data_IF_833399428513
#
_entry.id   IF_833399428513
#
_cell.length_a   1.000
_cell.length_b   1.000
_cell.length_c   1.000
_cell.angle_alpha   90.00
_cell.angle_beta   90.00
_cell.angle_gamma   90.00
#
_symmetry.space_group_name_H-M   'P 1'
#
loop_
_entity.id
_entity.type
_entity.pdbx_description
1 polymer ?
#
# COMPACT_ATOMS: atom_id res chain seq x y z
N UNK A 1 -4.81 -21.90 30.33
CA UNK A 1 -5.15 -20.95 28.96
C UNK A 1 -4.69 -19.50 29.18
N UNK A 2 -3.91 -19.20 28.56
CA UNK A 2 -2.83 -17.87 28.85
C UNK A 2 -4.65 -16.79 28.14
N UNK A 3 -4.78 -15.55 28.20
CA UNK A 3 -6.06 -14.71 27.53
C UNK A 3 -5.18 -14.35 26.37
N UNK A 4 -5.76 -14.91 25.10
CA UNK A 4 -5.11 -14.34 23.64
C UNK A 4 -5.86 -13.24 23.00
N UNK A 5 -6.16 -12.30 24.04
CA UNK A 5 -6.34 -11.12 23.65
C UNK A 5 -6.16 -10.01 25.19
N UNK A 6 -5.36 -9.13 24.97
CA UNK A 6 -5.05 -8.12 26.08
C UNK A 6 -5.50 -6.96 25.63
N UNK A 7 -6.59 -6.46 25.39
CA UNK A 7 -6.63 -5.27 25.33
C UNK A 7 -6.22 -3.84 26.27
N UNK A 8 -5.77 -3.20 25.54
CA UNK A 8 -5.39 -2.24 26.34
C UNK A 8 -3.60 -2.45 27.32
N UNK A 9 -2.88 -1.55 27.27
CA UNK A 9 -1.69 -1.50 27.87
C UNK A 9 -1.52 -1.98 29.35
N UNK A 10 -3.20 -1.62 29.68
CA UNK A 10 -3.35 -1.81 31.63
C UNK A 10 -3.28 -3.28 31.78
N UNK A 11 -3.79 -3.95 31.31
CA UNK A 11 -4.01 -5.62 31.19
C UNK A 11 -2.41 -6.36 30.99
N UNK A 12 -1.39 -5.79 30.26
CA UNK A 12 -0.58 -6.00 30.09
C UNK A 12 0.64 -5.87 31.23
N UNK A 13 -0.16 -5.25 32.12
CA UNK A 13 1.05 -5.67 33.73
C UNK A 13 0.82 -6.55 34.41
N UNK A 14 -0.41 -7.21 34.23
CA UNK A 14 -0.67 -8.11 34.61
C UNK A 14 -0.03 -9.55 34.53
N UNK A 15 0.39 -9.68 32.85
CA UNK A 15 1.35 -10.63 32.94
C UNK A 15 3.24 -10.23 32.69
N UNK A 16 3.62 -9.40 33.13
CA UNK A 16 5.15 -9.26 33.03
C UNK A 16 5.56 -9.96 34.10
N UNK A 17 6.38 -10.06 34.05
CA UNK A 17 7.56 -10.65 34.70
C UNK A 17 8.06 -9.80 36.00
N UNK A 18 8.12 -10.01 37.58
CA UNK A 18 8.72 -9.43 38.62
C UNK A 18 9.47 -8.54 38.02
N UNK A 19 9.44 -6.87 38.01
CA UNK A 19 10.84 -6.08 37.95
C UNK A 19 10.96 -5.52 36.50
N UNK A 20 9.78 -5.57 35.35
CA UNK A 20 9.57 -5.89 34.49
C UNK A 20 8.78 -4.14 34.45
N UNK A 21 8.97 -3.08 33.64
CA UNK A 21 8.19 -1.81 33.63
C UNK A 21 7.82 -1.91 32.00
N UNK A 22 6.48 -1.18 31.86
CA UNK A 22 6.28 -1.10 30.40
C UNK A 22 6.97 -0.17 29.88
N UNK A 23 7.38 -0.10 28.75
CA UNK A 23 8.35 1.43 28.16
C UNK A 23 7.44 3.02 28.03
N UNK A 24 7.41 4.03 28.94
CA UNK A 24 6.58 5.45 29.08
C UNK A 24 6.83 6.13 27.59
N UNK A 25 6.17 5.91 26.78
CA UNK A 25 6.16 7.18 25.81
C UNK A 25 5.52 8.68 26.29
N UNK A 26 6.20 9.42 25.86
CA UNK A 26 5.66 10.86 25.47
C UNK A 26 4.23 10.78 24.63
N UNK A 27 3.74 11.74 25.32
CA UNK A 27 2.37 12.00 24.06
C UNK A 27 2.63 12.32 22.92
N UNK A 28 1.90 12.18 22.01
CA UNK A 28 1.91 12.79 20.37
C UNK A 28 3.33 11.87 19.65
N UNK A 29 3.39 12.28 18.32
CA UNK A 29 3.78 11.47 17.41
C UNK A 29 5.22 11.18 18.51
N UNK A 30 5.75 10.18 17.84
CA UNK A 30 7.31 9.21 18.42
C UNK A 30 8.07 9.02 17.11
N UNK A 31 9.15 10.38 16.89
CA UNK A 31 10.42 10.31 15.63
C UNK A 31 11.33 9.32 15.82
N UNK A 32 11.61 8.99 14.97
CA UNK A 32 13.32 8.10 14.89
C UNK A 32 14.31 8.83 15.40
N UNK A 33 14.75 8.58 16.36
CA UNK A 33 15.84 9.90 16.55
C UNK A 33 17.09 9.14 15.65
N UNK A 34 17.19 8.21 14.92
CA UNK A 34 18.38 7.45 14.29
C UNK A 34 17.80 7.81 12.61
N UNK A 35 18.42 8.55 12.04
CA UNK A 35 18.52 8.59 10.26
C UNK A 35 19.27 7.31 9.89
N UNK A 36 19.52 7.54 8.63
CA UNK A 36 20.55 6.69 7.43
C UNK A 36 21.96 6.92 8.35
N UNK A 37 22.49 5.89 8.32
CA UNK A 37 23.77 5.86 8.42
C UNK A 37 24.88 5.61 7.34
N UNK A 38 26.09 6.55 7.78
CA UNK A 38 27.00 6.03 6.37
C UNK A 38 27.16 5.00 5.90
N UNK A 39 26.83 3.70 6.56
CA UNK A 39 26.60 2.51 5.67
C UNK A 39 25.80 2.04 4.77
N UNK A 40 24.73 2.68 5.50
CA UNK A 40 23.43 2.59 4.79
C UNK A 40 23.41 3.47 3.26
N UNK A 41 24.34 5.17 3.52
CA UNK A 41 23.93 5.63 2.06
C UNK A 41 25.07 4.99 1.30
N UNK A 42 26.44 4.15 1.77
CA UNK A 42 26.99 3.74 0.92
C UNK A 42 26.06 1.87 0.37
N UNK A 43 25.04 1.37 1.08
CA UNK A 43 24.44 0.80 0.41
C UNK A 43 23.72 1.12 -0.60
N UNK A 44 22.88 2.60 -0.24
CA UNK A 44 21.76 2.96 -1.40
C UNK A 44 22.62 3.26 -2.89
N UNK A 45 24.04 4.24 -2.68
CA UNK A 45 24.25 4.67 -3.78
C UNK A 45 25.04 3.30 -4.28
N UNK A 46 25.64 2.21 -3.53
CA UNK A 46 25.83 0.89 -4.43
C UNK A 46 24.77 0.01 -4.80
N UNK A 47 23.13 0.19 -4.40
CA UNK A 47 21.74 -0.15 -5.24
C UNK A 47 22.04 0.45 -6.54
N UNK A 48 22.04 1.91 -6.45
CA UNK A 48 22.21 2.64 -7.62
C UNK A 48 23.36 2.14 -8.67
N UNK A 49 24.35 2.25 -8.12
CA UNK A 49 25.17 1.52 -9.15
C UNK A 49 24.92 0.25 -9.81
N UNK A 50 24.52 -0.24 -9.52
CA UNK A 50 24.24 -1.79 -9.87
C UNK A 50 22.11 -1.59 -10.72
N UNK A 51 21.84 -0.72 -10.80
CA UNK A 51 20.67 -0.66 -11.26
C UNK A 51 19.60 -1.27 -10.36
N UNK A 52 19.76 -1.06 -9.72
CA UNK A 52 18.81 -1.90 -8.34
C UNK A 52 17.82 -0.79 -7.71
N UNK A 53 16.37 -1.04 -7.76
CA UNK A 53 15.24 -0.51 -7.19
C UNK A 53 15.25 -0.36 -5.48
N UNK A 54 15.24 0.88 -4.70
CA UNK A 54 14.96 1.18 -3.45
C UNK A 54 13.97 1.47 -3.17
N UNK A 55 13.14 0.39 -1.77
CA UNK A 55 12.34 0.27 -1.74
C UNK A 55 12.39 1.31 0.04
N UNK A 56 11.69 2.23 -0.29
CA UNK A 56 11.49 3.25 0.98
C UNK A 56 11.20 2.70 2.13
N UNK A 57 9.90 1.76 1.86
CA UNK A 57 8.64 1.23 3.14
C UNK A 57 9.21 0.90 3.84
N UNK A 58 8.73 1.14 5.16
CA UNK A 58 8.96 0.12 6.60
C UNK A 58 10.58 1.39 7.15
N UNK A 59 11.19 2.33 6.40
CA UNK A 59 12.16 3.08 6.86
C UNK A 59 11.60 4.13 7.76
N UNK A 60 11.77 4.41 8.96
CA UNK A 60 11.99 5.83 9.43
C UNK A 60 11.50 6.79 8.41
N UNK A 61 10.57 8.24 9.02
CA UNK A 61 10.58 9.35 8.20
C UNK A 61 11.99 9.62 7.68
N UNK A 62 12.77 9.97 8.86
CA UNK A 62 13.78 10.46 8.56
C UNK A 62 15.00 9.94 7.79
N UNK A 63 14.95 8.67 7.89
CA UNK A 63 16.05 7.61 7.10
C UNK A 63 15.05 7.75 5.41
N UNK A 64 14.28 7.68 5.27
CA UNK A 64 13.58 7.78 4.17
C UNK A 64 13.70 8.82 3.71
N UNK A 65 13.53 10.37 4.07
CA UNK A 65 13.80 11.77 3.53
C UNK A 65 15.49 11.40 3.13
N UNK A 66 16.74 11.35 3.98
CA UNK A 66 17.97 11.36 3.45
C UNK A 66 18.22 10.16 2.42
N UNK A 67 17.72 8.79 2.54
CA UNK A 67 17.73 8.27 0.96
C UNK A 67 17.01 9.11 -0.11
N UNK A 68 16.18 9.45 -0.03
CA UNK A 68 15.40 10.69 -1.25
C UNK A 68 16.35 11.47 -1.51
N UNK A 69 17.25 12.17 -0.39
CA UNK A 69 18.10 13.14 -0.93
C UNK A 69 19.16 12.51 -1.65
N UNK A 70 19.72 11.37 -1.36
CA UNK A 70 20.96 10.62 -2.18
C UNK A 70 20.20 10.47 -3.55
N UNK A 71 19.44 9.89 -3.84
CA UNK A 71 18.21 9.90 -5.11
C UNK A 71 18.18 11.08 -5.56
N UNK A 72 17.57 11.87 -5.21
CA UNK A 72 17.15 12.93 -6.20
C UNK A 72 18.64 13.56 -6.06
N UNK A 73 19.57 13.86 -5.75
CA UNK A 73 21.03 14.26 -5.81
C UNK A 73 21.67 13.75 -7.31
N UNK A 74 21.27 12.15 -7.49
CA UNK A 74 21.68 11.41 -8.67
C UNK A 74 20.37 11.52 -9.71
N UNK A 75 19.26 11.94 -9.75
CA UNK A 75 18.49 12.03 -10.38
C UNK A 75 18.00 10.69 -10.96
N UNK A 76 17.89 9.76 -9.19
CA UNK A 76 17.75 8.13 -9.65
C UNK A 76 16.04 8.03 -9.49
N UNK A 77 15.85 7.75 -10.56
CA UNK A 77 14.28 7.13 -10.45
C UNK A 77 13.96 5.78 -9.79
N UNK A 78 15.10 5.15 -10.02
CA UNK A 78 14.90 3.79 -8.98
C UNK A 78 14.07 3.84 -7.87
N UNK A 79 13.21 3.94 -7.63
CA UNK A 79 12.57 4.39 -6.17
C UNK A 79 11.25 4.00 -6.16
N UNK A 80 10.31 3.27 -5.27
CA UNK A 80 9.28 3.02 -4.74
C UNK A 80 8.93 2.97 -3.02
N UNK A 81 7.66 3.40 -2.94
CA UNK A 81 6.95 2.98 -2.25
C UNK A 81 6.19 1.63 -2.61
N UNK A 82 6.65 0.36 -2.22
CA UNK A 82 6.10 -1.11 -2.60
C UNK A 82 4.16 -1.60 -2.21
N UNK A 83 4.31 -0.89 -0.69
CA UNK A 83 2.91 -1.05 -0.31
C UNK A 83 2.64 -0.04 0.91
N UNK A 84 2.67 1.39 0.66
CA UNK A 84 2.14 2.23 1.55
C UNK A 84 2.82 2.71 2.80
N UNK A 85 3.89 1.83 3.15
CA UNK A 85 4.41 2.37 4.72
C UNK A 85 5.50 2.52 4.97
N UNK A 86 5.71 4.18 3.71
CA UNK A 86 6.23 5.01 3.85
C UNK A 86 5.19 6.28 4.07
N UNK A 87 5.82 6.97 4.59
CA UNK A 87 5.27 8.76 5.19
C UNK A 87 4.42 9.04 3.94
N UNK A 88 3.55 9.26 3.54
CA UNK A 88 2.51 9.52 2.02
C UNK A 88 2.59 11.24 1.64
N UNK A 89 3.87 12.20 2.91
CA UNK A 89 4.75 13.29 2.16
C UNK A 89 5.43 12.73 1.61
N UNK A 90 6.17 11.73 0.71
CA UNK A 90 7.00 11.86 0.41
C UNK A 90 6.69 11.64 -0.93
N UNK A 91 5.69 11.14 -0.81
CA UNK A 91 4.87 10.61 -2.69
C UNK A 91 5.18 11.39 -3.66
N UNK A 92 4.63 12.70 -3.75
CA UNK A 92 5.10 13.80 -4.18
C UNK A 92 7.46 13.88 -5.05
N UNK A 93 7.76 13.42 -3.94
CA UNK A 93 9.13 13.05 -4.51
C UNK A 93 9.65 12.02 -5.34
N UNK A 94 8.93 11.01 -4.47
CA UNK A 94 8.88 9.61 -5.49
C UNK A 94 8.68 9.98 -6.84
N UNK A 95 7.32 10.64 -6.94
CA UNK A 95 7.15 10.89 -8.37
C UNK A 95 7.88 12.12 -9.36
N UNK A 96 8.36 12.67 -8.46
CA UNK A 96 8.98 13.72 -9.10
C UNK A 96 10.32 13.24 -9.56
N UNK A 97 10.56 12.07 -9.12
CA UNK A 97 12.17 10.93 -9.74
C UNK A 97 11.49 10.59 -10.68
N UNK A 98 10.39 10.02 -10.86
CA UNK A 98 10.18 8.83 -11.86
C UNK A 98 9.63 7.55 -11.40
N UNK A 99 9.40 7.75 -9.72
CA UNK A 99 9.80 6.38 -8.93
C UNK A 99 8.36 6.05 -9.32
N UNK A 100 7.26 4.61 -8.08
CA UNK A 100 6.48 4.42 -8.16
C UNK A 100 5.48 4.33 -6.79
N UNK A 101 4.43 4.38 -6.88
CA UNK A 101 3.66 4.66 -5.36
C UNK A 101 2.82 3.56 -5.61
N UNK A 102 2.63 2.39 -5.00
CA UNK A 102 1.64 0.93 -4.97
C UNK A 102 1.17 1.52 -3.09
N UNK A 103 0.32 1.15 -3.46
CA UNK A 103 -0.63 0.80 -2.07
C UNK A 103 -1.06 -0.45 -1.31
N UNK A 104 -0.83 -0.59 -0.10
CA UNK A 104 -1.36 -2.29 0.16
C UNK A 104 -2.54 -2.33 -0.13
N UNK A 105 -3.13 -3.39 -0.35
CA UNK A 105 -4.32 -4.03 -0.99
C UNK A 105 -5.07 -4.52 0.47
N UNK A 106 -5.52 -2.98 0.75
CA UNK A 106 -6.54 -3.20 2.27
C UNK A 106 -8.23 -2.42 1.77
N UNK A 107 -9.01 -2.25 2.53
CA UNK A 107 -10.37 -1.73 2.24
C UNK A 107 -10.20 -0.99 1.22
N UNK A 108 -11.16 -0.74 0.45
CA UNK A 108 -11.51 -0.13 -0.48
C UNK A 108 -12.26 1.34 -0.15
N UNK A 109 -12.87 1.41 0.89
CA UNK A 109 -13.33 2.63 2.15
C UNK A 109 -12.61 2.62 2.91
N UNK A 110 -13.29 3.66 3.61
CA UNK A 110 -12.81 3.71 5.32
C UNK A 110 -13.96 2.89 5.96
N UNK A 111 -12.92 1.98 6.89
CA UNK A 111 -13.51 1.03 7.75
C UNK A 111 -14.09 1.57 8.87
N UNK A 112 -15.28 1.38 9.32
CA UNK A 112 -16.56 1.44 10.05
C UNK A 112 -15.96 1.05 11.27
N UNK A 113 -15.07 0.23 11.41
CA UNK A 113 -14.23 -0.33 12.92
C UNK A 113 -13.05 0.90 13.13
N UNK A 114 -12.02 1.24 11.85
CA UNK A 114 -11.61 2.59 11.84
C UNK A 114 -11.54 3.69 10.95
N UNK A 115 -12.81 4.36 11.72
CA UNK A 115 -12.99 5.50 10.47
C UNK A 115 -12.19 6.66 10.67
N UNK A 116 -11.07 6.90 11.36
CA UNK A 116 -10.03 7.56 11.11
C UNK A 116 -9.31 7.09 9.98
N UNK A 117 -8.83 5.83 9.56
CA UNK A 117 -8.20 5.18 8.56
C UNK A 117 -8.82 5.45 7.46
N UNK A 118 -8.30 5.81 6.38
CA UNK A 118 -8.53 6.41 5.00
C UNK A 118 -8.50 5.43 4.14
N UNK A 119 -9.63 5.09 3.23
CA UNK A 119 -9.42 3.53 2.14
C UNK A 119 -9.02 3.58 1.32
N UNK A 120 -8.58 3.03 0.12
CA UNK A 120 -7.59 3.02 -0.79
C UNK A 120 -7.80 3.72 -1.70
N UNK A 121 -9.15 3.89 -2.24
CA UNK A 121 -9.51 4.87 -3.09
C UNK A 121 -9.39 6.56 -2.31
N UNK A 122 -9.37 6.94 -1.36
CA UNK A 122 -9.37 7.71 -0.44
C UNK A 122 -7.91 8.20 -0.54
N UNK A 123 -6.86 7.58 -0.29
CA UNK A 123 -5.21 7.69 -0.43
C UNK A 123 -5.21 7.45 -1.93
N UNK A 124 -5.56 6.31 -2.96
CA UNK A 124 -5.22 6.51 -4.35
C UNK A 124 -5.38 8.49 -5.21
N UNK A 125 -6.69 8.82 -4.28
CA UNK A 125 -7.00 10.18 -4.64
C UNK A 125 -5.82 11.35 -4.40
N UNK A 126 -5.56 10.98 -2.95
CA UNK A 126 -4.27 11.98 -3.13
C UNK A 126 -3.01 11.92 -3.36
N UNK A 127 -2.35 10.88 -3.52
CA UNK A 127 -1.56 10.00 -4.04
C UNK A 127 -1.28 10.83 -5.71
N UNK A 128 -2.63 10.82 -6.39
CA UNK A 128 -2.84 11.13 -7.47
C UNK A 128 -2.88 12.28 -8.23
N UNK A 129 -3.13 13.46 -6.67
CA UNK A 129 -3.22 14.51 -6.95
C UNK A 129 -1.08 14.88 -6.86
N UNK A 130 -0.43 14.37 -6.85
CA UNK A 130 1.15 14.68 -6.39
C UNK A 130 1.69 13.54 -7.80
N UNK A 131 1.28 12.85 -8.39
CA UNK A 131 2.01 12.66 -9.83
C UNK A 131 2.52 14.14 -10.54
N UNK A 132 3.61 13.46 -10.61
CA UNK A 132 4.68 14.58 -12.00
C UNK A 132 4.04 14.24 -13.22
N UNK A 133 4.10 15.74 -14.19
CA UNK A 133 3.57 15.90 -15.53
C UNK A 133 4.87 15.20 -16.49
N UNK A 134 6.13 14.94 -15.98
CA UNK A 134 7.38 14.44 -16.41
C UNK A 134 7.33 13.12 -16.40
N UNK A 135 6.48 12.44 -16.52
CA UNK A 135 6.26 11.03 -16.28
C UNK A 135 5.30 10.30 -16.52
N UNK A 136 5.10 8.83 -16.77
CA UNK A 136 3.92 8.11 -17.08
C UNK A 136 3.48 8.11 -16.27
N UNK A 137 2.30 8.67 -15.75
CA UNK A 137 1.50 8.03 -14.34
C UNK A 137 1.03 6.29 -14.88
N UNK A 138 0.62 5.93 -13.63
CA UNK A 138 -0.08 4.49 -13.33
C UNK A 138 0.11 4.37 -11.94
N UNK A 139 -0.73 3.81 -11.43
CA UNK A 139 -0.75 3.60 -9.78
C UNK A 139 -1.16 2.23 -9.39
N UNK A 140 -0.44 1.25 -8.23
CA UNK A 140 -0.75 0.02 -8.15
C UNK A 140 -0.95 -0.47 -6.78
N UNK A 141 -0.86 -1.41 -6.42
CA UNK A 141 -0.97 -2.02 -4.84
C UNK A 141 0.28 -3.06 -4.93
N UNK A 142 0.34 -3.42 -2.97
CA UNK A 142 1.19 -4.17 -3.06
C UNK A 142 0.19 -5.55 -2.22
N UNK A 143 0.00 -6.14 -2.33
CA UNK A 143 -1.13 -7.19 -1.34
C UNK A 143 -0.04 -7.59 0.48
N UNK A 144 1.40 -7.29 0.14
CA UNK A 144 1.93 -7.85 1.91
C UNK A 144 1.27 -8.92 2.34
N UNK A 145 0.55 -9.73 1.78
CA UNK A 145 -0.15 -11.22 2.24
C UNK A 145 1.37 -12.14 2.69
N UNK A 146 0.95 -12.66 3.91
CA UNK A 146 1.54 -13.16 4.27
C UNK A 146 1.47 -14.01 5.51
N UNK A 147 0.03 -13.80 5.84
CA UNK A 147 -0.88 -14.31 6.72
C UNK A 147 -0.57 -13.28 8.24
N UNK A 148 -0.32 -12.04 7.94
CA UNK A 148 0.02 -11.53 9.15
C UNK A 148 -0.40 -9.94 8.75
N UNK A 149 -0.45 -9.43 7.64
CA UNK A 149 -1.52 -8.47 6.81
C UNK A 149 -2.87 -8.71 6.45
N UNK A 150 -3.79 -7.91 7.23
CA UNK A 150 -5.04 -7.69 7.12
C UNK A 150 -5.52 -8.00 5.50
N UNK A 151 -6.23 -9.32 5.00
CA UNK A 151 -6.97 -8.99 3.65
C UNK A 151 -8.03 -7.96 3.36
N UNK A 152 -8.53 -7.71 2.01
CA UNK A 152 -9.67 -6.56 2.14
C UNK A 152 -10.75 -7.41 2.64
N UNK A 153 -11.54 -7.04 3.37
CA UNK A 153 -13.03 -6.80 4.09
C UNK A 153 -13.47 -6.77 2.80
N UNK A 154 -15.19 -7.51 2.67
CA UNK A 154 -16.29 -6.87 1.67
C UNK A 154 -16.56 -5.10 2.09
N UNK A 155 -16.69 -4.69 1.13
CA UNK A 155 -17.06 -3.04 1.48
C UNK A 155 -18.47 -3.19 2.30
N UNK A 156 -19.09 -2.23 3.13
CA UNK A 156 -19.55 -2.06 4.14
C UNK A 156 -20.77 -2.10 3.48
N UNK A 157 -20.88 -0.87 2.21
CA UNK A 157 -22.60 -1.08 1.28
C UNK A 157 -22.61 -2.59 0.13
N UNK A 158 -21.70 -3.15 0.05
CA UNK A 158 -21.71 -4.55 -0.55
C UNK A 158 -23.38 -5.03 -0.40
N UNK A 159 -24.07 -4.79 0.42
CA UNK A 159 -25.40 -5.41 1.04
C UNK A 159 -26.43 -4.42 -0.38
N UNK A 160 -26.14 -3.56 -0.54
CA UNK A 160 -27.41 -2.27 -1.23
C UNK A 160 -26.24 -2.08 -2.52
N UNK A 161 -25.02 -2.19 -2.59
CA UNK A 161 -24.32 -1.91 -3.70
C UNK A 161 -23.62 -2.93 -3.98
N UNK A 162 -23.85 -4.10 -4.22
CA UNK A 162 -22.71 -5.15 -4.71
C UNK A 162 -22.29 -4.89 -6.30
N UNK A 163 -21.10 -5.82 -6.07
CA UNK A 163 -20.41 -5.97 -7.46
C UNK A 163 -21.33 -7.12 -8.06
N UNK A 164 -22.02 -7.18 -8.99
CA UNK A 164 -22.63 -7.90 -9.88
C UNK A 164 -22.14 -8.86 -10.70
N UNK A 165 -22.28 -10.25 -10.99
CA UNK A 165 -21.78 -11.28 -11.19
C UNK A 165 -22.52 -11.73 -12.76
N UNK A 166 -22.09 -12.36 -13.44
CA UNK A 166 -20.88 -11.82 -14.21
C UNK A 166 -20.43 -10.52 -14.53
N UNK A 167 -18.95 -10.32 -14.41
CA UNK A 167 -18.99 -8.68 -14.65
C UNK A 167 -17.74 -8.37 -16.00
N UNK A 168 -17.80 -7.59 -16.65
CA UNK A 168 -16.87 -7.19 -18.15
C UNK A 168 -16.01 -6.16 -16.86
N UNK A 169 -14.42 -7.18 -16.76
CA UNK A 169 -13.08 -6.07 -15.99
C UNK A 169 -12.54 -5.07 -17.66
N UNK A 170 -11.58 -4.41 -17.05
CA UNK A 170 -11.24 -3.22 -17.58
C UNK A 170 -10.33 -3.68 -19.19
N UNK A 171 -10.46 -4.94 -19.07
CA UNK A 171 -9.52 -5.53 -20.72
C UNK A 171 -10.58 -6.03 -21.27
N UNK A 172 -12.02 -5.87 -21.03
CA UNK A 172 -13.03 -6.66 -21.80
C UNK A 172 -12.87 -8.15 -21.90
N UNK A 173 -12.45 -8.83 -20.80
CA UNK A 173 -12.50 -10.11 -19.94
C UNK A 173 -13.77 -10.09 -19.50
N UNK A 174 -14.65 -11.20 -19.43
CA UNK A 174 -16.01 -11.35 -18.88
C UNK A 174 -15.88 -12.29 -17.46
N UNK A 175 -15.62 -11.71 -16.30
CA UNK A 175 -15.18 -12.65 -15.29
C UNK A 175 -17.06 -13.05 -14.52
N UNK A 176 -16.82 -14.39 -14.12
CA UNK A 176 -17.53 -14.56 -13.08
C UNK A 176 -16.86 -15.26 -11.38
N UNK A 177 -17.78 -15.51 -10.70
CA UNK A 177 -17.31 -15.92 -9.61
C UNK A 177 -15.95 -16.71 -9.24
N UNK A 178 -14.96 -16.21 -8.74
CA UNK A 178 -13.68 -17.18 -8.45
C UNK A 178 -14.56 -18.80 -7.81
N UNK A 179 -13.97 -19.53 -8.58
CA UNK A 179 -14.34 -21.09 -7.97
C UNK A 179 -12.86 -21.71 -7.57
N UNK A 180 -12.74 -22.15 -6.51
CA UNK A 180 -11.58 -22.87 -6.20
C UNK A 180 -11.94 -24.72 -5.35
N UNK A 181 -11.81 -25.47 -6.41
CA UNK A 181 -12.46 -26.90 -6.19
C UNK A 181 -13.43 -26.72 -5.87
N UNK A 182 -14.46 -26.93 -4.95
CA UNK A 182 -15.81 -26.87 -4.53
C UNK A 182 -16.40 -25.50 -3.66
N UNK A 183 -15.17 -25.01 -3.59
CA UNK A 183 -16.13 -23.69 -3.18
C UNK A 183 -16.19 -22.43 -4.30
N UNK A 184 -17.05 -21.74 -4.13
CA UNK A 184 -17.52 -20.71 -4.91
C UNK A 184 -16.99 -19.15 -4.16
N UNK A 185 -16.16 -18.49 -3.93
CA UNK A 185 -15.95 -17.29 -3.80
C UNK A 185 -17.06 -16.09 -4.05
N UNK A 186 -17.03 -14.79 -3.71
CA UNK A 186 -18.06 -13.76 -3.30
C UNK A 186 -17.31 -12.66 -3.04
N UNK A 187 -17.08 -11.75 -3.72
CA UNK A 187 -15.91 -10.32 -3.08
C UNK A 187 -17.01 -9.55 -2.08
N UNK A 188 -18.39 -9.61 -2.25
CA UNK A 188 -19.01 -8.74 -1.48
C UNK A 188 -19.35 -9.84 -0.21
N UNK A 189 -19.08 -10.98 0.06
CA UNK A 189 -19.16 -11.59 1.28
C UNK A 189 -17.76 -12.25 2.00
N UNK A 190 -16.77 -12.90 1.33
CA UNK A 190 -15.83 -13.03 1.19
C UNK A 190 -14.40 -12.37 1.66
N UNK A 191 -14.78 -11.01 0.93
CA UNK A 191 -13.63 -9.82 0.26
C UNK A 191 -12.33 -10.80 -0.36
N UNK A 192 -11.73 -10.10 -0.45
CA UNK A 192 -10.57 -10.66 -0.96
C UNK A 192 -9.72 -12.21 0.01
N UNK A 193 -10.30 -12.98 -0.23
CA UNK A 193 -9.64 -14.04 0.82
C UNK A 193 -8.90 -15.00 0.58
N UNK A 194 -8.73 -14.67 -1.10
CA UNK A 194 -7.00 -15.29 -1.56
C UNK A 194 -6.62 -14.70 -3.17
N UNK A 195 -5.63 -14.36 -3.48
CA UNK A 195 -4.95 -13.80 -4.46
C UNK A 195 -6.18 -14.03 -5.59
N UNK A 196 -6.60 -15.14 -5.89
CA UNK A 196 -7.71 -14.89 -7.73
C UNK A 196 -8.90 -14.33 -7.01
N UNK A 197 -9.09 -13.61 -5.67
CA UNK A 197 -10.14 -12.80 -5.59
C UNK A 197 -9.57 -10.99 -6.17
N UNK A 198 -8.37 -11.16 -6.30
CA UNK A 198 -7.83 -9.64 -6.55
C UNK A 198 -8.48 -8.88 -8.07
N UNK A 199 -8.62 -10.00 -9.13
CA UNK A 199 -9.44 -9.02 -10.24
C UNK A 199 -11.17 -8.85 -9.60
N UNK A 200 -11.53 -9.20 -8.79
CA UNK A 200 -13.29 -8.69 -8.11
C UNK A 200 -12.86 -7.61 -7.22
N UNK A 201 -11.72 -7.61 -6.78
CA UNK A 201 -11.21 -6.90 -5.90
C UNK A 201 -10.97 -5.10 -6.55
N UNK A 202 -10.87 -5.46 -7.92
CA UNK A 202 -10.37 -4.49 -8.68
C UNK A 202 -11.51 -4.06 -9.68
N UNK A 203 -12.51 -4.98 -9.79
CA UNK A 203 -13.80 -4.31 -10.36
C UNK A 203 -14.66 -3.55 -9.60
N UNK A 204 -14.19 -4.19 -7.83
CA UNK A 204 -15.65 -3.61 -6.95
C UNK A 204 -14.83 -2.21 -6.81
N UNK A 205 -13.60 -1.23 -6.83
CA UNK A 205 -12.87 -0.57 -6.80
C UNK A 205 -13.37 0.77 -7.81
N UNK A 206 -14.03 0.24 -8.55
CA UNK A 206 -14.76 1.08 -9.70
C UNK A 206 -16.15 1.45 -8.89
N UNK A 207 -16.96 0.77 -8.53
CA UNK A 207 -17.94 0.67 -8.03
C UNK A 207 -17.65 1.81 -7.05
N UNK A 208 -16.67 1.09 -5.64
CA UNK A 208 -16.87 2.38 -4.65
C UNK A 208 -16.31 3.38 -5.24
N UNK A 209 -15.38 3.74 -6.18
CA UNK A 209 -15.18 4.96 -6.18
C UNK A 209 -15.95 6.18 -7.04
N UNK A 210 -17.10 5.58 -7.26
CA UNK A 210 -18.27 6.51 -7.79
C UNK A 210 -17.75 7.36 -8.78
N UNK A 211 -17.95 8.60 -9.13
CA UNK A 211 -17.77 9.17 -10.14
C UNK A 211 -16.22 9.02 -10.64
N UNK A 212 -15.57 8.82 -9.56
CA UNK A 212 -13.91 8.27 -10.03
C UNK A 212 -13.65 6.90 -10.46
N UNK A 213 -14.84 6.51 -10.48
CA UNK A 213 -14.50 4.99 -10.93
C UNK A 213 -13.33 4.39 -12.53
N UNK A 214 -14.44 4.86 -13.67
CA UNK A 214 -13.07 4.74 -14.44
C UNK A 214 -12.23 5.35 -14.55
N UNK A 215 -11.54 6.55 -13.64
CA UNK A 215 -10.19 6.79 -13.19
C UNK A 215 -9.33 6.32 -12.65
N UNK A 216 -9.56 5.44 -11.45
CA UNK A 216 -8.85 4.66 -10.89
C UNK A 216 -8.92 3.56 -11.59
N UNK A 217 -9.46 3.23 -12.58
CA UNK A 217 -9.18 1.89 -13.04
C UNK A 217 -8.55 2.21 -14.47
N UNK A 218 -8.45 3.64 -14.67
CA UNK A 218 -7.32 3.81 -15.77
C UNK A 218 -6.31 3.99 -15.19
N UNK A 219 -5.90 4.72 -13.87
CA UNK A 219 -4.30 4.36 -13.18
C UNK A 219 -3.86 3.50 -13.16
N UNK A 220 -4.91 2.53 -12.00
CA UNK A 220 -4.44 0.74 -12.27
C UNK A 220 -3.86 0.07 -13.49
N UNK A 221 -4.82 0.57 -14.40
CA UNK A 221 -4.67 -0.46 -15.36
C UNK A 221 -3.18 0.10 -15.98
N UNK A 222 -2.21 1.15 -16.36
CA UNK A 222 -1.32 1.41 -16.32
C UNK A 222 -0.11 1.80 -15.24
N UNK A 223 -0.58 0.83 -14.29
CA UNK A 223 -0.09 0.43 -13.13
C UNK A 223 1.44 -0.33 -13.56
N UNK A 224 1.56 -0.74 -13.92
CA UNK A 224 2.47 -2.21 -14.77
C UNK A 224 3.53 -1.37 -15.50
N UNK A 225 2.90 -1.19 -16.77
CA UNK A 225 3.90 0.26 -17.61
C UNK A 225 4.83 0.82 -16.68
N UNK A 226 3.71 1.68 -15.77
CA UNK A 226 4.89 3.25 -14.90
C UNK A 226 5.96 2.19 -14.22
N UNK A 227 5.55 0.98 -13.63
CA UNK A 227 6.22 0.00 -12.82
C UNK A 227 7.69 0.19 -13.47
N UNK A 228 7.40 -0.38 -14.93
CA UNK A 228 8.49 -1.28 -15.67
C UNK A 228 9.53 0.54 -16.36
N UNK A 229 8.85 1.44 -16.83
CA UNK A 229 9.33 2.48 -17.08
C UNK A 229 10.40 2.73 -16.24
N UNK A 230 9.91 2.64 -14.80
CA UNK A 230 10.50 3.51 -13.69
C UNK A 230 12.05 2.32 -13.30
N UNK A 231 11.69 0.90 -13.76
CA UNK A 231 12.85 -0.23 -13.44
C UNK A 231 13.60 -0.22 -14.81
N UNK A 232 13.51 0.40 -15.77
CA UNK A 232 14.21 0.59 -17.00
C UNK A 232 15.33 2.03 -16.85
N UNK A 233 14.41 3.15 -16.33
CA UNK A 233 15.18 4.23 -16.16
C UNK A 233 16.26 3.98 -14.76
N UNK A 234 15.56 3.38 -13.76
CA UNK A 234 16.74 2.82 -12.76
C UNK A 234 18.01 2.11 -13.51
N UNK A 235 17.97 1.59 -14.76
CA UNK A 235 19.41 1.01 -15.34
C UNK A 235 19.72 1.76 -15.97
N UNK A 236 19.76 3.28 -16.59
CA UNK A 236 20.11 3.59 -17.26
C UNK A 236 20.98 4.91 -16.62
#
# INVERSE_FOLDING_TARGET
MLPTKVDGAQNLLAVLPPGVTLPVYPSGPQCNSHGLTDLGAYTIRGLMDRGMIVDIDHMSVKTAEEALDILEAANYSGVVSSHSWSDPSLYKRIYALGGFVALYAGQLDASDDKPEERGFIDQWRDARTMRSENYYFGFGYGADTNGFGPQAAPRGDAAENPLQYPYTAFDGTVMDQQRAGTRVFDVNTDGVAQYGMIPDWIADMRIAAGADGDTIIEDMSRGAEAYLQMWERARN
#
